data_IF_202359903719
#
_entry.id   IF_202359903719
#
_cell.length_a   1.000
_cell.length_b   1.000
_cell.length_c   1.000
_cell.angle_alpha   90.00
_cell.angle_beta   90.00
_cell.angle_gamma   90.00
#
_symmetry.space_group_name_H-M   'P 1'
#
loop_
_entity.id
_entity.type
_entity.pdbx_description
1 polymer ?
#
# COMPACT_ATOMS: atom_id res chain seq x y z
N UNK A 1 -24.26 -9.19 -33.39
CA UNK A 1 -23.15 -10.31 -32.07
C UNK A 1 -23.02 -9.42 -31.22
N UNK A 2 -22.92 -10.08 -30.16
CA UNK A 2 -22.28 -9.43 -29.09
C UNK A 2 -20.64 -9.86 -29.21
N UNK A 3 -19.29 -8.65 -28.63
CA UNK A 3 -18.17 -9.26 -28.62
C UNK A 3 -17.79 -9.28 -26.92
N UNK A 4 -17.43 -10.53 -26.93
CA UNK A 4 -16.88 -11.32 -25.32
C UNK A 4 -15.45 -10.48 -25.28
N UNK A 5 -15.01 -9.85 -24.70
CA UNK A 5 -13.45 -9.62 -24.17
C UNK A 5 -12.77 -10.22 -22.81
N UNK A 6 -12.20 -10.70 -22.96
CA UNK A 6 -11.57 -11.48 -21.89
C UNK A 6 -10.66 -10.32 -20.80
N UNK A 7 -11.16 -10.31 -19.35
CA UNK A 7 -9.72 -9.22 -18.78
C UNK A 7 -9.19 -9.85 -17.60
N UNK A 8 -7.76 -9.60 -18.12
CA UNK A 8 -7.05 -10.49 -17.05
C UNK A 8 -6.65 -9.93 -15.77
N UNK A 9 -6.82 -10.85 -14.66
CA UNK A 9 -6.46 -10.35 -13.43
C UNK A 9 -4.10 -10.28 -13.75
N UNK A 10 -3.70 -9.50 -13.34
CA UNK A 10 -2.50 -8.98 -13.59
C UNK A 10 -1.61 -9.04 -11.79
N UNK A 11 -2.17 -9.13 -11.00
CA UNK A 11 -1.50 -8.64 -9.33
C UNK A 11 -2.84 -7.90 -8.76
N UNK A 12 -2.06 -7.37 -7.65
CA UNK A 12 -3.02 -6.05 -7.49
C UNK A 12 -2.07 -4.93 -6.66
N UNK A 13 -3.11 -4.17 -6.21
CA UNK A 13 -3.11 -2.24 -6.03
C UNK A 13 -2.58 -2.54 -4.65
N UNK A 14 -1.69 -2.04 -4.10
CA UNK A 14 -1.79 -2.02 -2.85
C UNK A 14 -1.68 -0.43 -2.19
N UNK A 15 -2.58 0.33 -1.72
CA UNK A 15 -2.82 1.58 -1.49
C UNK A 15 -3.43 1.66 -0.01
N UNK A 16 -4.05 3.00 0.60
CA UNK A 16 -4.85 3.12 1.38
C UNK A 16 -3.76 4.56 2.36
N UNK A 17 -4.11 4.65 3.56
CA UNK A 17 -3.35 5.89 4.26
C UNK A 17 -2.65 5.43 5.99
N UNK A 18 -1.56 6.09 5.84
CA UNK A 18 -0.91 5.89 7.40
C UNK A 18 -0.99 7.35 8.23
N UNK A 19 -0.86 7.00 9.73
CA UNK A 19 -0.69 7.38 10.51
C UNK A 19 0.70 7.66 10.65
N UNK A 20 1.40 8.83 11.21
CA UNK A 20 2.69 9.49 10.91
C UNK A 20 2.95 9.88 12.73
N UNK A 21 4.33 9.70 12.82
CA UNK A 21 5.14 10.88 13.70
C UNK A 21 5.77 11.92 12.43
N UNK A 22 5.40 12.87 13.03
CA UNK A 22 6.21 13.71 12.02
C UNK A 22 7.56 14.44 12.75
N UNK A 23 8.19 15.38 12.15
CA UNK A 23 10.11 15.58 12.88
C UNK A 23 9.76 16.52 13.87
N UNK A 24 8.68 17.31 14.06
CA UNK A 24 8.16 17.63 15.29
C UNK A 24 7.12 17.45 16.35
N UNK A 25 6.94 15.86 16.56
CA UNK A 25 6.45 15.11 16.90
C UNK A 25 4.98 15.70 17.20
N UNK A 26 4.62 15.60 16.03
CA UNK A 26 2.82 15.69 15.86
C UNK A 26 2.59 14.62 14.78
N UNK A 27 1.00 14.25 15.68
CA UNK A 27 0.63 13.31 14.75
C UNK A 27 -0.20 13.61 13.57
N UNK A 28 -0.10 12.79 12.51
CA UNK A 28 -0.97 13.10 11.24
C UNK A 28 -1.04 11.44 10.32
N UNK A 29 -2.04 12.40 9.48
CA UNK A 29 -3.01 11.37 8.55
C UNK A 29 -2.19 11.36 6.89
N UNK A 30 -1.58 10.20 6.49
CA UNK A 30 -1.39 11.04 5.04
C UNK A 30 -1.56 9.72 3.89
N UNK A 31 -1.83 9.94 3.11
CA UNK A 31 -2.15 8.83 1.74
C UNK A 31 -1.08 7.93 0.94
N UNK A 32 -0.64 7.49 1.32
CA UNK A 32 0.03 5.87 0.69
C UNK A 32 0.48 6.82 -1.01
N UNK A 33 1.47 6.43 -1.33
CA UNK A 33 1.69 6.26 -2.77
C UNK A 33 1.25 4.34 -3.01
N UNK A 34 0.37 4.42 -3.68
CA UNK A 34 0.15 3.08 -4.84
C UNK A 34 1.23 2.09 -5.42
N UNK A 35 1.22 1.35 -4.91
CA UNK A 35 2.07 -0.26 -4.82
C UNK A 35 1.82 -1.25 -5.61
N UNK A 36 2.21 -1.50 -6.89
CA UNK A 36 1.71 -2.59 -7.77
C UNK A 36 2.53 -3.49 -7.51
N UNK A 37 1.86 -4.76 -6.74
CA UNK A 37 2.60 -6.29 -6.92
C UNK A 37 1.78 -7.07 -7.63
N UNK A 38 3.01 -7.52 -8.69
CA UNK A 38 2.87 -8.77 -9.53
C UNK A 38 2.01 -10.17 -8.74
N UNK A 39 1.44 -11.06 -9.24
CA UNK A 39 0.72 -11.70 -8.99
C UNK A 39 1.24 -13.00 -7.77
N UNK A 40 2.17 -13.66 -8.50
CA UNK A 40 3.49 -14.08 -7.80
C UNK A 40 4.35 -13.43 -6.76
N UNK A 41 4.00 -11.77 -6.58
CA UNK A 41 4.73 -11.38 -5.33
C UNK A 41 3.66 -10.87 -4.38
N UNK A 42 2.30 -11.16 -4.67
CA UNK A 42 1.36 -10.62 -3.75
C UNK A 42 1.16 -11.29 -2.58
N UNK A 43 2.10 -11.21 -1.54
CA UNK A 43 2.38 -12.35 -0.27
C UNK A 43 1.94 -11.25 0.89
N UNK A 44 1.59 -11.75 2.09
CA UNK A 44 1.62 -10.88 3.27
C UNK A 44 2.24 -10.45 3.63
N UNK A 45 4.05 -10.42 3.34
CA UNK A 45 5.18 -10.01 3.88
C UNK A 45 5.35 -8.58 2.78
N UNK A 46 5.30 -8.76 1.24
CA UNK A 46 5.12 -7.89 0.24
C UNK A 46 4.34 -6.56 -0.13
N UNK A 47 3.00 -7.12 0.69
CA UNK A 47 1.73 -6.29 1.52
C UNK A 47 2.47 -5.48 2.44
N UNK A 48 2.89 -5.45 3.70
CA UNK A 48 2.84 -5.00 4.55
C UNK A 48 4.23 -3.91 4.34
N UNK A 49 5.23 -5.15 3.28
CA UNK A 49 7.01 -3.80 2.76
C UNK A 49 6.18 -2.80 1.91
N UNK A 50 5.23 -2.39 1.49
CA UNK A 50 4.50 -1.34 -0.03
C UNK A 50 4.46 -0.40 0.91
N UNK A 51 3.84 -0.81 2.25
CA UNK A 51 3.47 0.80 3.29
C UNK A 51 4.71 1.48 3.53
N UNK A 52 4.35 2.96 3.56
CA UNK A 52 5.35 4.29 2.64
C UNK A 52 4.39 5.48 3.16
N UNK A 53 5.23 6.13 3.69
CA UNK A 53 4.65 7.69 3.90
C UNK A 53 4.68 8.41 2.76
N UNK A 54 4.03 8.35 1.24
CA UNK A 54 3.79 9.09 0.31
C UNK A 54 4.97 10.04 -0.11
N UNK A 55 6.22 9.76 0.30
CA UNK A 55 7.55 10.34 0.17
C UNK A 55 7.27 12.01 1.23
N UNK A 56 6.71 12.27 2.42
CA UNK A 56 6.68 13.42 2.80
C UNK A 56 7.82 13.19 4.04
N UNK A 57 8.34 12.10 4.01
CA UNK A 57 9.46 11.98 5.33
C UNK A 57 8.93 11.95 6.87
N UNK A 58 8.75 10.32 7.55
CA UNK A 58 7.97 11.23 8.85
C UNK A 58 9.19 10.17 9.45
N UNK A 59 8.99 10.26 11.35
CA UNK A 59 9.91 10.14 12.09
C UNK A 59 9.77 8.33 12.00
N UNK A 60 8.31 7.88 11.86
CA UNK A 60 7.92 6.57 11.97
C UNK A 60 6.24 6.68 11.99
N UNK A 61 6.31 5.52 11.02
CA UNK A 61 4.69 5.12 10.61
C UNK A 61 4.53 4.49 12.30
N UNK A 62 2.86 4.78 12.47
CA UNK A 62 2.31 4.48 13.73
C UNK A 62 1.35 3.16 13.33
N UNK A 63 0.07 3.66 12.60
CA UNK A 63 -0.65 3.06 12.32
C UNK A 63 -0.80 3.10 10.77
N UNK A 64 -1.34 1.94 9.72
CA UNK A 64 -1.62 1.84 9.02
C UNK A 64 -3.13 0.88 8.60
N UNK A 65 -3.89 2.02 7.11
CA UNK A 65 -5.16 1.63 6.90
C UNK A 65 -4.93 0.75 5.90
N UNK A 66 -4.34 -0.23 5.13
CA UNK A 66 -4.18 -0.70 3.88
C UNK A 66 -5.32 -1.17 3.13
N UNK A 67 -5.86 -1.18 1.58
CA UNK A 67 -6.96 -1.27 1.17
C UNK A 67 -5.72 -1.70 -0.35
N UNK A 68 -6.47 -2.97 -0.72
CA UNK A 68 -5.62 -4.07 -1.71
C UNK A 68 -7.15 -4.08 -2.53
N UNK A 69 -6.35 -3.88 -3.73
CA UNK A 69 -7.69 -3.74 -5.03
C UNK A 69 -6.48 -4.99 -5.39
N UNK A 70 -8.21 -5.63 -6.41
CA UNK A 70 -7.70 -6.66 -7.51
C UNK A 70 -6.98 -5.48 -8.79
N UNK A 71 -6.51 -6.28 -9.38
CA UNK A 71 -5.56 -4.81 -10.65
C UNK A 71 -5.90 -5.69 -12.06
N UNK A 72 -6.22 -5.78 -13.00
CA UNK A 72 -6.46 -5.95 -14.03
C UNK A 72 -5.81 -5.73 -15.23
N UNK A 73 -5.69 -6.17 -16.60
CA UNK A 73 -4.90 -5.55 -18.03
C UNK A 73 -5.30 -4.36 -18.75
N UNK A 74 -6.45 -4.07 -18.17
CA UNK A 74 -7.40 -3.16 -19.19
C UNK A 74 -7.40 -2.13 -17.68
N UNK A 75 -6.50 -1.88 -16.55
CA UNK A 75 -6.25 -1.14 -15.79
C UNK A 75 -7.71 -1.12 -14.58
N UNK A 76 -8.62 -1.55 -15.14
CA UNK A 76 -9.80 -1.81 -13.84
C UNK A 76 -8.86 -2.21 -12.72
N UNK A 77 -9.84 -1.17 -11.62
CA UNK A 77 -9.45 -1.79 -10.25
C UNK A 77 -10.69 -2.37 -9.18
N UNK A 78 -10.72 -3.46 -8.61
CA UNK A 78 -11.24 -4.11 -8.03
C UNK A 78 -10.80 -4.70 -6.35
N UNK A 79 -11.67 -3.95 -5.03
CA UNK A 79 -11.76 -3.73 -4.08
C UNK A 79 -12.08 -5.14 -3.34
N UNK A 80 -11.12 -5.30 -3.35
CA UNK A 80 -10.66 -6.80 -2.12
C UNK A 80 -10.95 -6.95 -1.27
N UNK A 81 -10.30 -6.07 -0.10
CA UNK A 81 -10.25 -6.06 1.23
C UNK A 81 -9.47 -4.99 1.54
N UNK A 82 -9.67 -4.59 3.17
CA UNK A 82 -9.25 -3.90 3.92
C UNK A 82 -8.37 -4.07 5.18
N UNK A 83 -6.88 -4.20 5.43
CA UNK A 83 -6.19 -4.71 6.41
C UNK A 83 -5.65 -3.22 7.27
N UNK A 84 -5.99 -3.37 8.56
CA UNK A 84 -5.66 -2.42 9.81
C UNK A 84 -4.40 -2.89 10.32
N UNK A 85 -3.73 -2.19 10.21
CA UNK A 85 -2.38 -2.41 11.21
C UNK A 85 -1.68 -1.44 12.07
N UNK A 86 -0.88 -2.38 13.20
CA UNK A 86 -0.57 -0.85 14.28
C UNK A 86 0.97 -1.63 14.84
N UNK A 87 2.12 -0.68 14.28
CA UNK A 87 3.22 -0.77 14.50
C UNK A 87 3.61 -0.33 16.06
N UNK A 88 4.21 -1.63 17.01
CA UNK A 88 4.88 -1.29 18.02
C UNK A 88 6.35 -0.90 17.46
N UNK A 89 6.92 0.57 17.72
CA UNK A 89 8.05 0.57 17.29
C UNK A 89 8.70 1.74 16.53
N UNK A 90 9.47 1.70 15.74
CA UNK A 90 10.33 2.15 15.14
C UNK A 90 10.43 1.63 13.69
N UNK A 91 9.52 1.73 12.90
CA UNK A 91 9.93 1.13 11.54
C UNK A 91 10.98 2.27 10.75
N UNK A 92 11.41 1.45 11.11
CA UNK A 92 13.06 2.48 10.18
C UNK A 92 13.57 2.58 8.54
N UNK A 93 12.49 3.50 8.67
CA UNK A 93 12.54 3.46 6.69
C UNK A 93 13.80 3.69 6.34
N UNK A 94 14.73 4.25 6.87
CA UNK A 94 16.06 4.63 6.42
C UNK A 94 16.98 3.14 5.82
N UNK A 95 16.55 1.93 5.66
CA UNK A 95 17.53 0.72 5.11
C UNK A 95 16.93 1.01 3.57
N UNK A 96 16.28 1.33 3.21
CA UNK A 96 16.06 2.13 1.66
C UNK A 96 17.32 2.73 1.10
N UNK A 97 18.74 1.91 0.90
CA UNK A 97 20.14 2.58 0.12
C UNK A 97 19.27 3.30 -0.95
N UNK A 98 19.89 4.40 -1.26
CA UNK A 98 19.28 5.00 -2.16
C UNK A 98 20.79 4.44 -3.08
#
# INVERSE_FOLDING_TARGET
MKKTRTIKLIGISVEGHVEILTWNNMIGEIEMNPVFLPLDKATKDNILMSINDGGFGCQRIITAYIQIYSKYDNGSLFFEKRIDTAFQGHLNLSKRGI
#
